data_IF_649174415051
#
_entry.id   IF_649174415051
#
_cell.length_a   1.000
_cell.length_b   1.000
_cell.length_c   1.000
_cell.angle_alpha   90.00
_cell.angle_beta   90.00
_cell.angle_gamma   90.00
#
_symmetry.space_group_name_H-M   'P 1'
#
loop_
_entity.id
_entity.type
_entity.pdbx_description
1 polymer ?
#
# COMPACT_ATOMS: atom_id res chain seq x y z
N UNK A 1 3.33 -20.78 -20.28
CA UNK A 1 2.99 -20.18 -19.37
C UNK A 1 2.09 -19.07 -19.38
N UNK A 2 0.75 -19.01 -18.69
CA UNK A 2 -0.32 -17.71 -18.98
C UNK A 2 0.27 -16.16 -19.09
N UNK A 3 0.35 -15.35 -19.98
CA UNK A 3 0.71 -14.06 -19.99
C UNK A 3 -0.22 -13.66 -18.55
N UNK A 4 0.40 -12.66 -17.55
CA UNK A 4 0.13 -11.98 -16.95
C UNK A 4 -1.29 -11.10 -17.55
N UNK A 5 -1.90 -11.46 -17.09
CA UNK A 5 -3.76 -10.26 -17.09
C UNK A 5 -3.24 -9.40 -17.31
N UNK A 6 -3.07 -8.34 -17.64
CA UNK A 6 -2.91 -6.64 -17.16
C UNK A 6 -4.43 -6.15 -17.19
N UNK A 7 -4.57 -6.75 -16.16
CA UNK A 7 -6.69 -5.98 -15.80
C UNK A 7 -5.91 -4.49 -14.51
N UNK A 8 -6.10 -3.71 -15.20
CA UNK A 8 -6.22 -2.43 -14.37
C UNK A 8 -7.35 -2.09 -13.24
N UNK A 9 -8.22 -3.13 -13.17
CA UNK A 9 -9.60 -3.46 -12.28
C UNK A 9 -8.66 -4.14 -11.42
N UNK A 10 -9.43 -3.27 -10.01
CA UNK A 10 -9.14 -4.24 -8.85
C UNK A 10 -9.57 -5.07 -8.65
N UNK A 11 -9.23 -6.70 -8.31
CA UNK A 11 -10.03 -8.06 -8.01
C UNK A 11 -10.35 -7.60 -6.54
N UNK A 12 -11.75 -7.32 -6.60
CA UNK A 12 -12.67 -7.46 -5.32
C UNK A 12 -13.60 -8.02 -5.47
N UNK A 13 -13.53 -9.13 -5.87
CA UNK A 13 -14.40 -10.49 -5.85
C UNK A 13 -14.01 -11.18 -4.68
N UNK A 14 -14.26 -12.54 -4.05
CA UNK A 14 -14.46 -13.42 -3.43
C UNK A 14 -13.25 -14.15 -3.54
N UNK A 15 -12.38 -14.62 -2.88
CA UNK A 15 -11.39 -14.94 -3.25
C UNK A 15 -11.35 -16.30 -3.47
N UNK A 16 -10.31 -16.87 -4.52
CA UNK A 16 -10.93 -18.54 -5.13
C UNK A 16 -10.29 -19.22 -3.90
N UNK A 17 -10.74 -20.64 -4.18
CA UNK A 17 -10.47 -21.75 -2.59
C UNK A 17 -8.64 -21.46 -2.42
N UNK A 18 -8.06 -21.53 -3.29
CA UNK A 18 -6.63 -21.71 -3.25
C UNK A 18 -6.42 -20.43 -2.08
N UNK A 19 -6.78 -19.62 -2.51
CA UNK A 19 -6.47 -18.39 -1.53
C UNK A 19 -6.76 -18.54 -0.33
N UNK A 20 -8.28 -19.18 0.33
CA UNK A 20 -9.05 -19.22 1.25
C UNK A 20 -8.04 -20.30 1.98
N UNK A 21 -7.46 -21.16 0.94
CA UNK A 21 -6.39 -22.11 1.80
C UNK A 21 -5.31 -21.82 2.77
N UNK A 22 -4.32 -20.76 1.40
CA UNK A 22 -3.36 -20.13 1.56
C UNK A 22 -3.48 -19.10 3.21
N UNK A 23 -4.86 -18.77 3.33
CA UNK A 23 -5.32 -17.57 4.62
C UNK A 23 -5.73 -18.40 5.29
N UNK A 24 -5.86 -19.94 5.83
CA UNK A 24 -6.06 -20.41 6.34
C UNK A 24 -4.53 -20.88 6.68
N UNK A 25 -3.71 -21.34 6.00
CA UNK A 25 -2.47 -22.01 7.21
C UNK A 25 -1.77 -20.75 7.31
N UNK A 26 -2.05 -19.33 6.74
CA UNK A 26 -0.53 -18.20 6.71
C UNK A 26 -1.31 -16.99 7.48
N UNK A 27 -2.59 -16.76 7.52
CA UNK A 27 -2.83 -15.43 8.40
C UNK A 27 -4.06 -16.44 9.24
N UNK A 28 -4.16 -17.77 9.68
CA UNK A 28 -4.92 -18.71 10.72
C UNK A 28 -6.54 -18.18 10.55
N UNK A 29 -7.31 -18.11 9.31
CA UNK A 29 -8.35 -17.39 8.62
C UNK A 29 -9.23 -18.49 9.24
N UNK A 30 -9.47 -19.22 9.78
CA UNK A 30 -10.81 -20.38 10.21
C UNK A 30 -12.13 -19.97 9.55
N UNK A 31 -12.81 -20.47 8.76
CA UNK A 31 -14.39 -20.43 8.33
C UNK A 31 -14.81 -20.42 9.58
N UNK A 32 -15.27 -21.26 10.38
CA UNK A 32 -15.54 -21.47 11.86
C UNK A 32 -15.54 -20.75 12.55
N UNK A 33 -14.28 -19.78 12.85
CA UNK A 33 -14.01 -18.84 13.91
C UNK A 33 -14.00 -17.48 13.62
N UNK A 34 -13.80 -17.05 11.93
CA UNK A 34 -13.65 -16.34 11.46
C UNK A 34 -14.59 -15.01 12.15
N UNK A 35 -15.90 -15.10 11.96
CA UNK A 35 -17.01 -14.71 12.39
C UNK A 35 -16.68 -13.56 14.28
N UNK A 36 -15.98 -14.91 14.68
CA UNK A 36 -16.18 -15.01 16.42
C UNK A 36 -14.91 -14.08 16.42
N UNK A 37 -13.89 -13.81 15.64
CA UNK A 37 -12.95 -13.04 15.65
C UNK A 37 -13.20 -11.53 15.64
N UNK A 38 -14.15 -11.51 14.56
CA UNK A 38 -14.42 -10.02 13.86
C UNK A 38 -14.88 -9.07 15.12
N UNK A 39 -16.17 -10.22 15.99
CA UNK A 39 -17.11 -9.82 17.00
C UNK A 39 -15.71 -9.43 18.25
N UNK A 40 -15.09 -10.15 18.79
CA UNK A 40 -14.06 -10.43 19.69
C UNK A 40 -13.53 -8.59 19.07
N UNK A 41 -12.91 -8.42 17.93
CA UNK A 41 -12.35 -6.99 17.94
C UNK A 41 -13.11 -6.05 18.00
N UNK A 42 -14.66 -5.92 17.63
CA UNK A 42 -15.56 -5.07 17.55
C UNK A 42 -15.53 -4.77 19.28
N UNK A 43 -15.69 -6.03 19.92
CA UNK A 43 -15.87 -5.83 21.52
C UNK A 43 -15.01 -5.13 22.18
N UNK A 44 -13.54 -5.45 22.01
CA UNK A 44 -12.05 -5.07 22.52
C UNK A 44 -12.61 -3.39 22.14
N UNK A 45 -12.95 -2.60 20.61
CA UNK A 45 -12.46 -1.66 20.19
C UNK A 45 -13.85 -0.77 21.09
N UNK A 46 -14.94 -1.18 21.69
CA UNK A 46 -16.04 -1.04 22.69
C UNK A 46 -15.49 -0.67 23.73
N UNK A 47 -14.88 -1.31 24.77
CA UNK A 47 -14.83 -1.94 25.66
C UNK A 47 -13.48 -0.96 26.26
N UNK A 48 -12.86 -0.67 25.17
CA UNK A 48 -11.38 -0.10 25.68
C UNK A 48 -11.00 1.27 25.38
N UNK A 49 -11.81 1.97 24.25
CA UNK A 49 -12.01 2.94 24.15
C UNK A 49 -10.71 3.77 23.66
N UNK A 50 -9.76 2.83 23.12
CA UNK A 50 -8.22 3.28 22.93
C UNK A 50 -8.00 4.44 21.75
N UNK A 51 -9.19 3.70 20.42
CA UNK A 51 -9.47 4.53 19.24
C UNK A 51 -11.24 4.55 18.96
N UNK A 52 -11.44 5.57 17.76
CA UNK A 52 -12.74 5.82 17.72
C UNK A 52 -12.69 5.70 16.19
N UNK A 53 -13.11 4.68 15.53
CA UNK A 53 -12.84 4.18 14.13
C UNK A 53 -13.93 4.72 13.49
N UNK A 54 -14.36 5.29 12.47
CA UNK A 54 -15.35 5.75 11.51
C UNK A 54 -15.85 4.39 10.77
N UNK A 55 -15.44 3.67 10.91
CA UNK A 55 -15.58 2.49 10.27
C UNK A 55 -15.63 1.36 11.01
N UNK A 56 -16.66 0.30 10.73
CA UNK A 56 -16.74 -0.85 12.35
C UNK A 56 -17.08 -2.29 11.18
N UNK A 57 -17.69 -1.99 9.93
CA UNK A 57 -17.90 -3.43 9.28
C UNK A 57 -17.28 -4.59 8.95
N UNK A 58 -17.60 -5.54 8.73
CA UNK A 58 -16.51 -6.70 8.84
C UNK A 58 -15.66 -6.82 7.82
N UNK A 59 -16.09 -5.82 6.55
CA UNK A 59 -14.95 -6.24 6.01
C UNK A 59 -14.31 -4.57 6.07
N UNK A 60 -13.74 -3.77 6.92
CA UNK A 60 -13.25 -3.17 7.03
C UNK A 60 -12.19 -3.98 8.41
N UNK A 61 -12.97 -4.14 9.32
CA UNK A 61 -12.14 -5.27 10.73
C UNK A 61 -11.52 -6.47 9.98
N UNK A 62 -11.59 -7.03 9.17
CA UNK A 62 -11.00 -8.23 8.88
C UNK A 62 -9.77 -8.00 8.17
N UNK A 63 -9.28 -6.87 7.37
CA UNK A 63 -7.90 -6.09 7.03
C UNK A 63 -7.06 -6.25 8.60
N UNK A 64 -7.51 -6.05 9.27
CA UNK A 64 -6.89 -6.06 10.31
C UNK A 64 -6.21 -7.26 11.37
N UNK A 65 -7.48 -8.04 10.90
CA UNK A 65 -7.54 -9.86 11.53
C UNK A 65 -6.41 -9.94 10.45
N UNK A 66 -5.91 -10.19 9.17
CA UNK A 66 -5.57 -11.03 8.51
C UNK A 66 -3.93 -10.03 8.47
N UNK A 67 -3.95 -9.08 8.71
CA UNK A 67 -2.34 -8.23 8.91
C UNK A 67 -2.01 -8.92 10.31
N UNK A 68 -2.93 -9.42 11.27
CA UNK A 68 -2.59 -10.07 12.65
C UNK A 68 -2.64 -11.30 12.76
N UNK A 69 -2.82 -12.21 11.40
CA UNK A 69 -2.99 -13.57 11.71
C UNK A 69 -3.89 -14.12 12.47
N UNK A 70 -5.34 -13.16 12.25
CA UNK A 70 -6.41 -13.45 13.29
C UNK A 70 -6.31 -13.42 14.81
N UNK A 71 -5.26 -12.51 15.33
CA UNK A 71 -5.29 -12.68 16.84
C UNK A 71 -6.13 -11.21 17.02
N UNK A 72 -7.04 -11.35 17.69
CA UNK A 72 -7.64 -9.77 18.05
C UNK A 72 -7.45 -9.01 19.02
N UNK A 73 -6.42 -9.06 19.66
CA UNK A 73 -6.15 -8.42 20.96
C UNK A 73 -4.17 -8.01 19.76
N UNK A 74 -3.90 -8.58 18.64
CA UNK A 74 -3.17 -8.01 17.93
C UNK A 74 -3.33 -6.62 16.95
N UNK A 75 -5.22 -7.21 16.37
CA UNK A 75 -5.43 -6.50 15.40
C UNK A 75 -6.07 -5.31 16.30
N UNK A 76 -6.66 -5.48 17.25
CA UNK A 76 -6.61 -3.83 18.08
C UNK A 76 -5.41 -3.12 18.50
N UNK A 77 -4.43 -3.27 18.57
CA UNK A 77 -3.36 -2.89 18.76
C UNK A 77 -2.56 -2.21 17.45
N UNK A 78 -2.81 -2.89 16.11
CA UNK A 78 -2.84 -2.28 15.25
C UNK A 78 -3.86 -0.86 14.78
N UNK A 79 -5.27 -1.51 15.14
CA UNK A 79 -6.10 0.16 14.75
C UNK A 79 -5.97 1.09 15.39
N UNK A 80 -5.42 0.49 16.66
CA UNK A 80 -5.08 1.67 17.69
C UNK A 80 -4.15 2.73 16.98
N UNK A 81 -2.79 2.01 16.60
CA UNK A 81 -1.82 2.60 15.69
C UNK A 81 -1.88 3.03 14.77
N UNK A 82 -3.06 2.30 13.79
CA UNK A 82 -3.51 3.45 12.63
C UNK A 82 -4.39 4.77 12.85
N UNK A 83 -4.99 4.33 13.81
CA UNK A 83 -6.03 5.76 13.95
C UNK A 83 -5.05 7.01 14.65
N UNK A 84 -4.16 6.09 15.46
CA UNK A 84 -3.25 7.37 16.26
C UNK A 84 -2.26 7.83 14.72
N UNK A 85 -1.43 7.39 13.87
CA UNK A 85 -1.22 7.74 12.84
C UNK A 85 -1.80 8.62 11.95
N UNK A 86 -2.73 8.65 12.07
CA UNK A 86 -3.69 9.49 11.12
C UNK A 86 -4.23 10.70 12.18
N UNK A 87 -4.14 10.71 13.46
CA UNK A 87 -3.90 11.69 14.12
C UNK A 87 -2.92 12.90 14.14
N UNK A 88 -1.59 11.62 14.63
CA UNK A 88 -0.40 12.39 14.48
C UNK A 88 0.25 13.17 12.97
N UNK A 89 -0.53 12.55 12.09
CA UNK A 89 -0.16 13.09 10.67
C UNK A 89 -1.28 13.46 9.83
N UNK A 90 -2.28 14.23 10.26
CA UNK A 90 -3.46 14.53 9.02
C UNK A 90 -2.89 15.13 7.90
N UNK A 91 -1.80 15.80 7.83
CA UNK A 91 -2.00 16.33 6.41
C UNK A 91 -1.69 15.32 5.30
N UNK A 92 -1.13 13.92 5.65
CA UNK A 92 -1.58 13.00 4.83
C UNK A 92 -2.96 12.10 4.21
N UNK A 93 -3.88 12.75 5.15
CA UNK A 93 -5.50 12.09 5.65
C UNK A 93 -6.49 13.21 5.29
N UNK A 94 -6.46 14.34 5.59
CA UNK A 94 -7.07 15.66 5.75
C UNK A 94 -7.25 15.91 4.41
N UNK A 95 -8.12 16.31 3.44
CA UNK A 95 -8.34 17.46 2.39
C UNK A 95 -7.30 16.30 1.29
N UNK A 96 -7.19 15.20 1.24
CA UNK A 96 -6.35 14.74 0.20
C UNK A 96 -7.64 14.69 -1.02
N UNK A 97 -6.78 14.47 -2.00
CA UNK A 97 -7.74 14.75 -3.98
C UNK A 97 -6.66 13.91 -4.35
N UNK A 98 -7.30 12.58 -4.87
CA UNK A 98 -6.44 11.43 -5.25
C UNK A 98 -5.46 11.90 -6.76
N UNK A 99 -6.53 12.94 -7.16
CA UNK A 99 -6.22 13.39 -8.29
C UNK A 99 -5.13 14.23 -8.41
N UNK A 100 -4.52 15.24 -7.50
CA UNK A 100 -4.08 15.99 -6.80
C UNK A 100 -2.24 15.31 -6.88
N UNK A 101 -2.39 14.21 -6.64
CA UNK A 101 -0.99 13.14 -6.57
C UNK A 101 -0.70 12.95 -7.79
N UNK A 102 -1.31 13.08 -9.11
CA UNK A 102 -0.69 12.84 -10.64
C UNK A 102 1.04 13.33 -10.68
N UNK A 103 1.12 14.64 -10.34
CA UNK A 103 2.63 14.67 -10.50
C UNK A 103 3.40 13.57 -9.83
N UNK A 104 3.58 12.84 -8.90
CA UNK A 104 4.39 11.88 -8.39
C UNK A 104 4.30 10.72 -9.47
N UNK A 105 3.36 10.45 -10.13
CA UNK A 105 3.35 9.39 -11.19
C UNK A 105 3.76 9.98 -12.50
N UNK A 106 3.47 11.10 -13.16
CA UNK A 106 4.31 11.46 -13.94
C UNK A 106 5.62 11.83 -14.15
N UNK A 107 6.25 12.56 -12.85
CA UNK A 107 7.56 12.22 -12.57
C UNK A 107 8.44 10.85 -12.33
N UNK A 108 6.99 9.63 -12.50
CA UNK A 108 7.82 8.33 -12.95
C UNK A 108 8.60 7.87 -11.65
N UNK A 109 7.86 8.79 -10.04
CA UNK A 109 8.81 8.17 -8.80
C UNK A 109 8.23 7.42 -8.30
N UNK A 110 6.72 6.81 -8.46
CA UNK A 110 5.69 5.56 -8.06
C UNK A 110 5.28 5.26 -8.80
N UNK A 111 5.32 3.81 -9.15
CA UNK A 111 4.52 2.72 -10.05
C UNK A 111 3.81 1.76 -9.43
N UNK A 112 2.63 1.56 -9.55
CA UNK A 112 1.83 -0.05 -9.58
C UNK A 112 1.92 -0.95 -10.65
N UNK A 113 2.31 -1.60 -11.20
CA UNK A 113 2.26 -2.52 -11.94
C UNK A 113 0.39 -3.10 -12.04
N UNK A 114 -0.27 -3.08 -12.95
CA UNK A 114 -1.60 -3.87 -13.11
C UNK A 114 -1.06 -5.47 -12.70
N UNK A 115 -0.09 -5.75 -13.51
CA UNK A 115 0.08 -7.44 -13.21
C UNK A 115 0.65 -7.59 -11.72
N UNK A 116 0.89 -8.90 -11.08
CA UNK A 116 1.10 -9.22 -9.65
C UNK A 116 2.57 -10.36 -9.92
N UNK A 117 3.56 -10.13 -8.96
CA UNK A 117 4.36 -11.41 -9.47
C UNK A 117 3.73 -12.99 -9.53
N UNK A 118 4.74 -13.84 -9.38
CA UNK A 118 4.61 -15.12 -10.25
C UNK A 118 3.76 -16.01 -8.86
N UNK A 119 3.42 -15.49 -7.89
CA UNK A 119 2.84 -15.80 -6.24
C UNK A 119 1.01 -15.01 -6.16
N UNK A 120 1.52 -14.28 -7.09
CA UNK A 120 0.18 -13.17 -6.90
C UNK A 120 0.03 -12.05 -6.04
N UNK A 121 1.06 -11.41 -6.28
CA UNK A 121 1.67 -10.12 -4.94
C UNK A 121 1.48 -9.10 -5.79
N UNK A 122 0.93 -7.93 -5.19
CA UNK A 122 1.12 -6.17 -5.68
C UNK A 122 2.42 -6.12 -5.41
N UNK A 123 3.01 -5.55 -6.60
CA UNK A 123 4.35 -4.95 -6.37
C UNK A 123 3.82 -3.60 -6.04
N UNK A 124 4.71 -2.30 -5.72
CA UNK A 124 4.87 -1.08 -5.61
C UNK A 124 6.22 -0.59 -6.00
N UNK A 125 6.71 -0.17 -7.13
CA UNK A 125 7.97 0.32 -7.15
C UNK A 125 8.41 1.97 -7.02
N UNK A 126 9.28 2.12 -6.41
CA UNK A 126 10.00 3.47 -6.13
C UNK A 126 10.97 4.17 -6.37
N UNK A 127 11.12 5.07 -7.24
CA UNK A 127 12.43 5.54 -7.89
C UNK A 127 12.37 6.47 -7.61
N UNK A 128 13.39 6.30 -6.60
CA UNK A 128 13.96 7.46 -5.56
C UNK A 128 14.53 8.62 -6.46
N UNK A 129 15.77 8.28 -7.26
CA UNK A 129 16.44 8.98 -8.13
C UNK A 129 15.56 10.26 -9.43
N UNK A 130 14.38 9.57 -9.28
CA UNK A 130 13.49 10.50 -10.68
C UNK A 130 12.88 11.41 -9.34
N UNK A 131 12.75 11.37 -8.55
CA UNK A 131 11.79 12.55 -7.03
C UNK A 131 13.16 13.84 -7.18
N UNK A 132 12.67 15.08 -7.47
CA UNK A 132 12.99 16.08 -7.40
C UNK A 132 12.07 17.30 -6.26
N UNK A 133 12.50 16.75 -5.22
CA UNK A 133 12.63 17.53 -3.37
C UNK A 133 12.38 19.01 -3.96
N UNK A 134 12.31 19.66 -4.70
CA UNK A 134 12.17 21.12 -4.88
C UNK A 134 10.52 21.34 -5.72
N UNK A 135 9.83 20.47 -6.74
CA UNK A 135 9.25 20.39 -6.82
C UNK A 135 8.18 19.67 -6.48
N UNK A 136 8.41 18.23 -6.19
CA UNK A 136 7.26 17.83 -5.19
C UNK A 136 7.68 17.55 -3.74
N UNK A 137 7.08 17.86 -2.86
CA UNK A 137 7.22 17.93 -1.20
C UNK A 137 7.29 16.35 -1.23
N UNK A 138 8.28 16.09 -0.03
CA UNK A 138 8.28 14.98 0.22
C UNK A 138 6.88 14.20 1.19
N UNK A 139 5.75 15.32 1.36
CA UNK A 139 4.34 14.71 1.92
C UNK A 139 3.41 14.38 0.67
N UNK A 140 3.80 14.49 -0.42
CA UNK A 140 3.18 14.01 -1.89
C UNK A 140 3.23 12.62 -1.94
N UNK A 141 4.84 12.16 -1.83
CA UNK A 141 5.32 10.95 -1.45
C UNK A 141 4.31 9.81 -0.20
N UNK A 142 4.11 10.80 0.92
CA UNK A 142 3.50 9.89 1.51
C UNK A 142 2.20 9.82 1.48
N UNK A 143 1.31 10.92 0.64
CA UNK A 143 -0.11 10.77 0.23
C UNK A 143 0.26 9.60 -0.48
N UNK A 144 0.65 9.72 -1.69
CA UNK A 144 0.56 8.82 -2.88
C UNK A 144 0.87 7.36 -2.24
N UNK A 145 1.59 6.79 -1.30
CA UNK A 145 1.98 5.52 -0.67
C UNK A 145 1.17 5.33 -0.07
N UNK A 146 0.14 6.27 0.90
CA UNK A 146 -0.90 5.77 1.65
C UNK A 146 -2.14 5.67 1.00
N UNK A 147 -2.44 6.43 -0.11
CA UNK A 147 -3.44 6.24 -1.72
C UNK A 147 -2.95 5.04 -2.17
N UNK A 148 -2.21 4.82 -2.36
CA UNK A 148 -1.46 3.04 -2.88
C UNK A 148 -1.73 1.78 -1.67
N UNK A 149 -1.63 2.15 -0.87
CA UNK A 149 -2.07 1.20 -0.04
C UNK A 149 -3.35 0.81 0.99
N UNK A 150 -3.88 2.11 0.76
CA UNK A 150 -5.47 2.01 0.79
C UNK A 150 -6.25 1.35 0.12
N UNK A 151 -5.77 1.77 -1.66
CA UNK A 151 -6.40 0.95 -2.82
C UNK A 151 -6.07 -0.52 -2.99
N UNK A 152 -4.75 -0.97 -2.54
CA UNK A 152 -4.23 -2.00 -2.26
C UNK A 152 -5.15 -3.02 -0.83
N UNK A 153 -5.99 -2.51 -0.42
CA UNK A 153 -6.21 -3.04 0.95
C UNK A 153 -7.76 -3.69 0.74
N UNK A 154 -8.18 -3.01 -0.79
CA UNK A 154 -9.77 -3.39 -1.17
C UNK A 154 -9.38 -4.82 -1.96
N UNK A 155 -8.58 -5.03 -2.20
CA UNK A 155 -8.81 -6.10 -2.71
C UNK A 155 -8.07 -7.10 -1.22
N UNK A 156 -8.46 -8.69 -1.10
CA UNK A 156 -8.38 -9.49 -0.56
C UNK A 156 -7.71 -10.42 -0.58
N UNK A 157 -7.21 -10.70 -2.00
CA UNK A 157 -5.66 -10.85 -2.36
C UNK A 157 -4.53 -10.35 -1.71
N UNK A 158 -4.77 -9.03 -1.75
CA UNK A 158 -3.76 -8.42 -0.88
C UNK A 158 -3.62 -8.60 0.22
N UNK A 159 -4.78 -8.37 0.91
CA UNK A 159 -4.94 -8.56 2.17
C UNK A 159 -3.91 -9.89 2.96
N UNK A 160 -4.35 -11.08 1.86
CA UNK A 160 -4.08 -12.37 2.52
C UNK A 160 -2.38 -12.41 2.16
N UNK A 161 -1.97 -12.49 0.75
CA UNK A 161 -0.95 -12.45 0.18
C UNK A 161 0.63 -11.44 1.03
N UNK A 162 -0.45 -10.32 1.26
CA UNK A 162 0.52 -8.87 1.35
C UNK A 162 1.19 -8.40 -0.14
N UNK A 163 1.96 -7.74 -0.16
CA UNK A 163 2.34 -6.57 -0.99
C UNK A 163 4.15 -6.75 -1.49
N UNK A 164 4.67 -6.36 -2.27
CA UNK A 164 5.89 -6.51 -2.47
C UNK A 164 6.58 -4.60 -2.97
N UNK A 165 7.50 -4.30 -2.39
CA UNK A 165 8.05 -2.84 -2.71
C UNK A 165 9.35 -3.14 -2.82
N UNK A 166 9.61 -2.28 -4.14
CA UNK A 166 10.93 -2.26 -4.86
C UNK A 166 11.29 -1.19 -5.07
N UNK A 167 12.28 -0.65 -3.81
CA UNK A 167 13.07 1.02 -3.91
C UNK A 167 14.61 0.44 -4.97
N UNK A 168 13.94 1.21 -6.41
CA UNK A 168 15.05 1.46 -7.25
C UNK A 168 15.85 3.26 -6.74
N UNK A 169 17.05 2.44 -6.47
CA UNK A 169 17.99 4.01 -5.93
C UNK A 169 18.97 4.60 -6.97
N UNK A 170 18.63 3.90 -8.17
CA UNK A 170 19.72 4.53 -9.22
C UNK A 170 19.04 6.61 -9.30
N UNK A 171 20.79 6.88 -9.32
CA UNK A 171 20.85 8.44 -9.62
C UNK A 171 20.29 9.10 -8.18
N UNK A 172 20.15 8.42 -6.82
CA UNK A 172 19.88 9.11 -5.73
C UNK A 172 21.34 9.42 -5.25
N UNK A 173 20.84 11.25 -4.99
CA UNK A 173 22.10 12.04 -4.69
C UNK A 173 21.98 12.46 -3.04
N UNK A 174 22.77 13.53 -2.86
CA UNK A 174 22.83 14.55 -1.36
C UNK A 174 21.53 15.03 -1.30
N UNK A 175 21.03 15.69 -2.39
CA UNK A 175 19.70 16.12 -2.26
C UNK A 175 18.44 15.03 -1.89
N UNK A 176 18.74 14.11 -1.92
CA UNK A 176 17.62 13.39 -1.78
C UNK A 176 17.85 13.09 -0.30
N UNK A 177 18.87 12.53 0.19
CA UNK A 177 19.99 12.35 1.10
C UNK A 177 19.04 12.78 2.27
N UNK A 178 19.53 14.36 2.76
CA UNK A 178 19.07 15.39 3.01
C UNK A 178 17.50 15.69 3.12
N UNK A 179 16.40 15.23 2.78
CA UNK A 179 15.11 14.83 2.80
C UNK A 179 14.86 13.52 3.83
N UNK A 180 15.36 12.56 3.98
CA UNK A 180 15.83 11.83 4.97
C UNK A 180 16.06 12.09 6.22
N UNK A 181 15.38 12.73 7.52
CA UNK A 181 15.72 12.77 8.84
C UNK A 181 15.28 12.05 9.51
N UNK A 182 15.57 11.43 10.65
CA UNK A 182 15.36 10.43 11.37
C UNK A 182 13.74 10.68 11.59
N UNK A 183 13.25 11.59 11.90
CA UNK A 183 11.58 11.90 11.60
C UNK A 183 10.80 11.24 10.48
N UNK A 184 11.54 11.69 8.95
CA UNK A 184 11.22 11.07 8.12
C UNK A 184 11.06 9.74 7.92
N UNK A 185 12.05 8.58 8.73
CA UNK A 185 12.40 7.61 8.44
C UNK A 185 11.39 7.10 9.34
N UNK A 186 11.38 7.46 10.99
CA UNK A 186 10.21 6.93 11.36
C UNK A 186 8.69 7.20 11.17
N UNK A 187 8.13 7.85 10.24
CA UNK A 187 7.41 8.23 9.81
C UNK A 187 6.93 7.04 8.60
N UNK A 188 8.04 6.72 8.32
CA UNK A 188 7.91 6.09 7.16
C UNK A 188 7.56 4.60 7.51
N UNK A 189 8.44 4.25 8.58
CA UNK A 189 8.70 2.82 9.38
C UNK A 189 7.05 2.94 10.26
N UNK A 190 6.72 3.54 10.62
CA UNK A 190 5.61 3.64 11.07
C UNK A 190 4.18 3.14 10.59
N UNK A 191 4.28 4.11 9.15
CA UNK A 191 3.46 3.65 7.86
C UNK A 191 3.50 2.39 7.65
N UNK A 192 4.38 1.42 7.01
CA UNK A 192 4.99 0.48 6.20
C UNK A 192 4.61 -0.77 7.36
N UNK A 193 5.10 -0.57 8.81
CA UNK A 193 5.28 -1.70 9.48
C UNK A 193 4.23 -1.78 10.73
N UNK A 194 4.12 -0.29 11.28
CA UNK A 194 3.20 -0.44 12.40
C UNK A 194 1.94 -0.20 12.44
N UNK A 195 1.52 0.92 11.49
CA UNK A 195 0.26 1.32 11.70
C UNK A 195 -0.90 1.21 10.16
N UNK A 196 -0.78 0.58 9.25
CA UNK A 196 -1.65 0.41 8.41
C UNK A 196 -1.67 -1.70 8.25
N UNK A 197 -3.00 -2.02 7.87
CA UNK A 197 -3.43 -3.20 7.77
C UNK A 197 -2.72 -3.83 6.31
N UNK A 198 -1.46 -3.53 6.28
CA UNK A 198 -0.89 -4.19 4.94
C UNK A 198 -0.17 -5.89 5.74
N UNK A 199 0.18 -6.71 4.54
CA UNK A 199 1.55 -7.46 5.00
C UNK A 199 2.65 -7.04 3.85
N UNK A 200 3.55 -5.95 4.74
CA UNK A 200 4.81 -6.23 3.45
C UNK A 200 5.26 -7.58 3.67
N UNK A 201 5.01 -8.17 2.24
CA UNK A 201 5.98 -9.70 2.40
C UNK A 201 7.29 -9.68 1.87
N UNK A 202 7.93 -8.65 1.12
CA UNK A 202 9.33 -8.38 1.07
C UNK A 202 9.51 -6.68 0.96
N UNK A 203 11.08 -6.47 0.97
CA UNK A 203 11.35 -5.09 0.12
C UNK A 203 12.52 -5.45 -0.31
N UNK A 204 13.01 -5.07 -1.71
CA UNK A 204 14.05 -5.51 -2.87
C UNK A 204 14.56 -3.73 -2.32
N UNK A 205 15.80 -3.79 -2.37
CA UNK A 205 16.70 -2.18 -2.59
C UNK A 205 17.65 -2.62 -3.75
N UNK A 206 17.55 -2.13 -4.89
CA UNK A 206 18.17 -2.11 -6.11
C UNK A 206 19.06 -0.99 -6.30
N UNK A 207 19.97 -0.99 -7.26
CA UNK A 207 21.04 0.44 -7.42
C UNK A 207 21.37 1.05 -6.42
N UNK A 208 21.42 0.70 -5.01
CA UNK A 208 21.88 1.39 -4.24
C UNK A 208 23.32 1.85 -3.98
N UNK A 209 23.87 2.48 -3.40
CA UNK A 209 25.47 2.83 -3.78
C UNK A 209 25.93 3.49 -2.23
N UNK A 210 26.78 3.60 -2.07
CA UNK A 210 27.51 3.83 -0.32
C UNK A 210 26.78 5.33 0.32
N UNK A 211 25.88 6.11 -0.82
CA UNK A 211 25.40 7.11 0.37
C UNK A 211 24.05 6.33 0.91
N UNK A 212 23.75 5.35 0.54
CA UNK A 212 22.64 4.42 0.84
C UNK A 212 22.68 3.84 2.30
N UNK A 213 24.25 3.51 2.66
CA UNK A 213 24.92 2.68 3.41
C UNK A 213 24.40 3.95 4.73
N UNK A 214 24.47 5.19 4.89
CA UNK A 214 23.98 6.39 6.01
C UNK A 214 23.03 6.78 5.55
N UNK A 215 21.74 6.46 5.11
CA UNK A 215 20.67 6.27 5.14
C UNK A 215 19.85 5.55 5.28
N UNK A 216 20.66 4.06 5.49
CA UNK A 216 19.87 3.00 6.13
C UNK A 216 19.98 2.72 7.35
N UNK A 217 21.24 3.36 7.74
CA UNK A 217 21.79 3.43 9.43
C UNK A 217 20.31 4.76 10.27
N UNK A 218 19.81 5.41 9.59
CA UNK A 218 18.70 5.87 10.09
C UNK A 218 17.80 4.74 10.34
N UNK A 219 17.40 3.74 9.28
CA UNK A 219 16.26 2.89 9.21
C UNK A 219 16.94 1.84 10.34
N UNK A 220 17.56 0.97 10.39
CA UNK A 220 18.00 -0.24 10.87
C UNK A 220 17.24 0.04 12.35
N UNK A 221 17.87 1.13 13.27
CA UNK A 221 16.94 1.07 14.47
C UNK A 221 15.57 1.12 14.86
N UNK A 222 15.24 1.67 13.38
CA UNK A 222 13.87 1.35 13.89
C UNK A 222 12.76 0.19 13.25
N UNK A 223 13.66 -0.81 12.85
CA UNK A 223 13.13 -2.07 12.12
C UNK A 223 13.35 -3.07 13.20
N UNK A 224 12.27 -3.87 13.59
CA UNK A 224 12.55 -5.26 14.56
C UNK A 224 13.35 -6.28 13.45
N UNK A 225 13.41 -7.27 14.13
CA UNK A 225 14.45 -8.08 13.20
C UNK A 225 13.30 -9.28 12.38
N UNK A 226 11.82 -9.26 12.18
CA UNK A 226 11.00 -9.82 11.89
C UNK A 226 11.26 -9.23 10.29
N UNK A 227 10.92 -7.60 10.01
CA UNK A 227 10.66 -6.80 8.84
C UNK A 227 12.41 -6.52 8.21
N UNK A 228 13.36 -6.61 9.06
CA UNK A 228 14.61 -6.98 8.77
C UNK A 228 15.11 -8.16 7.81
N UNK A 229 14.96 -8.93 7.95
CA UNK A 229 14.55 -10.15 7.65
C UNK A 229 13.97 -10.12 6.33
N UNK A 230 12.98 -9.23 6.15
CA UNK A 230 12.48 -9.01 4.88
C UNK A 230 12.84 -8.19 3.88
N UNK A 231 14.11 -7.20 4.31
CA UNK A 231 14.43 -6.48 3.42
C UNK A 231 15.84 -6.81 2.60
N UNK A 232 15.38 -7.41 1.37
CA UNK A 232 16.75 -7.48 0.59
C UNK A 232 17.79 -6.68 -0.26
N UNK A 233 18.97 -6.44 -0.25
CA UNK A 233 19.56 -5.60 -0.92
C UNK A 233 20.58 -6.67 -2.35
N UNK A 234 20.12 -5.44 -3.57
CA UNK A 234 20.57 -6.32 -4.67
C UNK A 234 22.46 -5.96 -5.26
N UNK A 235 22.32 -4.90 -4.41
CA UNK A 235 23.37 -4.17 -5.12
C UNK A 235 23.17 -3.27 -6.71
N UNK A 236 23.55 -3.29 -7.44
CA UNK A 236 23.68 -3.49 -9.07
C UNK A 236 23.49 -4.17 -9.92
N UNK A 237 23.27 -5.71 -9.07
CA UNK A 237 23.03 -7.15 -9.50
C UNK A 237 21.41 -6.78 -10.06
N UNK A 238 20.70 -6.61 -10.80
CA UNK A 238 19.30 -6.81 -11.41
C UNK A 238 19.05 -8.23 -11.44
N UNK A 239 20.06 -9.27 -11.71
CA UNK A 239 19.43 -10.84 -11.86
C UNK A 239 19.35 -11.53 -10.43
N UNK A 240 20.02 -10.80 -9.34
CA UNK A 240 20.02 -11.21 -8.16
C UNK A 240 18.30 -11.05 -7.55
N UNK A 241 17.52 -9.91 -8.07
CA UNK A 241 15.91 -9.42 -8.19
C UNK A 241 15.47 -10.99 -8.50
N UNK A 242 16.21 -11.64 -9.44
CA UNK A 242 15.34 -12.52 -10.70
C UNK A 242 15.03 -13.42 -9.63
N UNK A 243 15.79 -13.84 -8.71
CA UNK A 243 15.33 -15.21 -7.42
C UNK A 243 14.41 -14.98 -6.64
N UNK A 244 13.93 -13.74 -6.48
CA UNK A 244 12.87 -13.52 -5.92
C UNK A 244 11.40 -12.85 -6.67
N UNK A 245 12.29 -12.51 -7.70
CA UNK A 245 10.31 -12.24 -8.79
C UNK A 245 10.84 -12.51 -9.80
N UNK A 246 10.29 -13.60 -10.98
CA UNK A 246 10.75 -13.89 -12.08
C UNK A 246 10.48 -12.65 -13.21
N UNK A 247 11.81 -12.56 -14.23
CA UNK A 247 11.78 -11.44 -15.09
C UNK A 247 10.21 -11.53 -16.03
N UNK A 248 9.32 -12.63 -15.96
CA UNK A 248 8.11 -11.96 -16.82
C UNK A 248 6.96 -11.30 -16.16
N UNK A 249 7.86 -10.47 -14.96
CA UNK A 249 6.68 -9.95 -14.12
C UNK A 249 7.45 -8.89 -13.80
N UNK A 250 8.68 -8.63 -14.12
CA UNK A 250 8.72 -7.30 -13.85
C UNK A 250 9.40 -6.35 -15.13
N UNK A 251 9.11 -5.21 -15.22
CA UNK A 251 9.69 -4.19 -16.29
C UNK A 251 11.00 -4.55 -16.74
N UNK A 252 10.84 -3.76 -18.12
CA UNK A 252 12.39 -4.28 -19.08
C UNK A 252 13.44 -3.61 -18.24
N UNK A 253 13.22 -2.96 -17.44
CA UNK A 253 14.27 -1.93 -17.11
C UNK A 253 14.88 -2.81 -15.78
N UNK A 254 14.15 -3.36 -15.30
CA UNK A 254 14.76 -4.63 -14.41
C UNK A 254 14.90 -5.98 -14.82
N UNK A 255 15.42 -6.21 -16.30
CA UNK A 255 15.54 -7.19 -17.08
C UNK A 255 14.87 -8.37 -17.27
N UNK A 256 13.21 -7.62 -17.06
CA UNK A 256 11.96 -8.31 -17.16
C UNK A 256 11.42 -8.27 -18.92
N UNK A 257 10.48 -8.55 -19.01
CA UNK A 257 9.68 -8.55 -20.38
C UNK A 257 7.99 -7.68 -19.73
N UNK A 258 8.32 -7.06 -19.19
CA UNK A 258 6.61 -6.04 -19.36
C UNK A 258 7.29 -4.73 -19.26
N UNK A 259 6.23 -3.99 -20.25
CA UNK A 259 6.44 -2.05 -20.13
C UNK A 259 6.33 -1.88 -18.72
N UNK A 260 7.21 -0.71 -18.49
CA UNK A 260 6.48 0.54 -17.98
C UNK A 260 5.24 1.20 -17.55
N UNK A 261 4.78 0.82 -16.66
CA UNK A 261 3.41 1.22 -16.23
C UNK A 261 2.90 2.56 -15.79
N UNK A 262 2.54 3.86 -15.98
CA UNK A 262 2.81 4.97 -15.27
C UNK A 262 1.57 4.77 -14.54
N UNK A 263 2.07 5.60 -12.91
CA UNK A 263 0.97 5.22 -11.56
C UNK A 263 -0.38 5.55 -12.23
N UNK A 264 -0.41 6.68 -13.43
CA UNK A 264 -1.81 7.65 -14.04
C UNK A 264 -2.71 6.97 -14.13
N UNK A 265 -2.33 5.77 -14.61
CA UNK A 265 -3.33 4.27 -15.09
C UNK A 265 -4.53 4.24 -14.16
N UNK A 266 -4.04 3.82 -12.88
CA UNK A 266 -5.11 3.60 -11.45
C UNK A 266 -5.09 4.77 -11.20
N UNK A 267 -4.95 5.71 -11.12
CA UNK A 267 -5.98 7.51 -11.27
C UNK A 267 -7.06 7.41 -12.21
N UNK A 268 -7.09 7.07 -13.51
CA UNK A 268 -8.05 6.82 -14.29
C UNK A 268 -9.12 5.47 -13.71
N UNK A 269 -8.56 4.79 -13.45
CA UNK A 269 -9.35 3.80 -13.25
C UNK A 269 -9.99 3.93 -11.93
N UNK A 270 -10.02 5.09 -10.97
CA UNK A 270 -10.83 5.19 -9.91
C UNK A 270 -11.38 6.12 -10.01
N UNK A 271 -10.97 7.22 -11.34
CA UNK A 271 -12.34 8.27 -11.72
C UNK A 271 -13.91 7.00 -12.68
N UNK A 272 -13.36 5.84 -12.77
CA UNK A 272 -14.33 5.28 -13.66
C UNK A 272 -15.03 4.13 -12.59
N UNK A 273 -14.50 3.94 -11.30
CA UNK A 273 -15.00 3.00 -10.81
C UNK A 273 -15.84 3.18 -9.15
N UNK A 274 -16.92 3.82 -9.90
CA UNK A 274 -18.08 3.78 -8.03
C UNK A 274 -17.41 2.78 -7.10
N UNK A 275 -17.45 1.68 -6.91
CA UNK A 275 -16.86 1.11 -5.47
C UNK A 275 -15.70 1.46 -5.26
N UNK A 276 -14.81 1.41 -5.83
CA UNK A 276 -13.25 2.04 -5.28
C UNK A 276 -13.73 3.57 -4.98
N UNK A 277 -13.94 4.66 -5.48
CA UNK A 277 -14.42 5.98 -5.14
C UNK A 277 -15.65 6.14 -3.77
N UNK A 278 -16.51 5.52 -3.94
CA UNK A 278 -17.29 4.86 -2.24
C UNK A 278 -16.15 4.60 -1.37
N UNK A 279 -15.46 3.54 -1.66
CA UNK A 279 -14.73 2.79 -0.64
C UNK A 279 -13.64 3.83 -0.29
N UNK A 280 -13.16 4.98 -0.75
CA UNK A 280 -12.19 5.92 -0.75
C UNK A 280 -12.87 7.30 0.16
N UNK A 281 -13.95 7.53 -0.28
CA UNK A 281 -14.70 8.36 0.02
C UNK A 281 -14.54 7.74 1.93
N UNK A 282 -15.39 7.13 2.13
CA UNK A 282 -15.23 6.08 3.50
C UNK A 282 -14.26 6.24 4.64
N UNK A 283 -13.65 6.13 4.04
CA UNK A 283 -11.83 6.68 4.07
C UNK A 283 -11.12 7.91 4.37
N UNK A 284 -12.08 8.99 3.97
CA UNK A 284 -11.70 10.47 4.62
C UNK A 284 -11.06 10.74 3.21
N UNK A 285 -10.88 10.69 2.09
CA UNK A 285 -10.50 11.21 0.62
C UNK A 285 -11.84 12.10 -0.13
N UNK A 286 -11.46 12.91 -0.61
CA UNK A 286 -12.60 13.66 -1.13
C UNK A 286 -12.09 13.66 -2.65
N UNK A 287 -13.14 14.01 -3.40
CA UNK A 287 -13.20 13.94 -4.96
C UNK A 287 -14.01 15.52 -5.78
N UNK A 288 -13.34 16.20 -6.43
CA UNK A 288 -14.28 16.96 -7.50
C UNK A 288 -14.96 16.48 -8.22
N UNK A 289 -16.34 16.86 -8.74
CA UNK A 289 -17.19 16.36 -9.15
C UNK A 289 -16.07 16.23 -11.20
N UNK A 290 -16.13 17.23 -11.16
CA UNK A 290 -15.46 17.36 -12.22
C UNK A 290 -13.98 16.35 -12.32
N UNK A 291 -13.68 15.74 -11.78
CA UNK A 291 -12.40 14.56 -11.99
C UNK A 291 -13.22 13.17 -12.31
N UNK A 292 -14.45 13.08 -11.86
CA UNK A 292 -15.09 11.32 -12.13
C UNK A 292 -15.56 11.45 -13.30
N UNK A 293 -16.01 10.49 -13.40
CA UNK A 293 -16.73 10.38 -14.82
C UNK A 293 -18.52 10.70 -14.71
N UNK A 294 -19.09 11.26 -15.20
CA UNK A 294 -20.39 11.90 -14.95
C UNK A 294 -21.43 10.35 -14.88
N UNK A 295 -21.06 9.23 -14.93
CA UNK A 295 -21.91 8.05 -14.38
C UNK A 295 -21.84 7.86 -13.25
N UNK A 296 -20.26 7.92 -12.71
CA UNK A 296 -20.12 7.48 -11.40
C UNK A 296 -20.56 8.92 -10.37
N UNK A 297 -20.69 9.86 -10.66
CA UNK A 297 -20.57 11.64 -10.06
C UNK A 297 -22.25 11.12 -9.92
N UNK A 298 -23.42 10.45 -10.80
CA UNK A 298 -24.65 10.04 -10.69
C UNK A 298 -24.88 9.30 -9.95
N UNK A 299 -24.44 8.30 -9.87
CA UNK A 299 -24.87 7.35 -8.93
C UNK A 299 -24.30 7.97 -8.01
N UNK A 300 -23.31 8.15 -7.26
CA UNK A 300 -22.84 8.71 -5.83
C UNK A 300 -23.92 9.99 -4.98
N UNK A 301 -24.41 10.88 -5.84
CA UNK A 301 -25.77 11.55 -5.83
C UNK A 301 -27.09 10.96 -5.33
N UNK A 302 -27.15 9.99 -6.07
CA UNK A 302 -28.36 8.70 -6.05
C UNK A 302 -28.66 8.89 -4.83
N UNK A 303 -27.36 8.12 -4.44
CA UNK A 303 -26.88 7.55 -2.86
C UNK A 303 -27.02 8.81 -1.74
N UNK A 304 -26.85 9.59 -2.33
CA UNK A 304 -26.81 11.01 -1.25
C UNK A 304 -25.32 11.07 -0.79
N UNK A 305 -24.33 10.86 -1.73
CA UNK A 305 -23.22 10.92 -1.00
C UNK A 305 -22.79 12.40 -2.28
N UNK A 306 -22.15 13.54 -1.22
CA UNK A 306 -21.89 14.68 -1.72
C UNK A 306 -20.65 14.82 -2.16
N UNK A 307 -19.79 15.14 -3.25
CA UNK A 307 -18.43 15.56 -3.67
C UNK A 307 -18.39 17.07 -3.14
N UNK A 308 -16.91 17.16 -3.19
CA UNK A 308 -16.27 18.51 -2.94
C UNK A 308 -16.31 19.02 -4.12
#
# INVERSE_FOLDING_TARGET
MPTPEHSVELDMGEPPQELLEYARAHCREEPGTRLQAIYELRDMIYERGECSPQRMDDDFLIRFLRARNFIPARAHRLMVNYYQFKEDNPELFENVFPLDLRPVGDANIMAVPPYRDQNGRRMMLFRIGCWDPKQIPIEDLFRSTVLALQIGLLEQRTQILGGIAIFDLEDIGTTHAWQITPSVASKMVKMLVSSFPTNTYAIHIINHSWLFDKIYNIFKPLLNSEMRSRIYFHGYEVSSLHKHIHPDYLPERYGGVTPDYPYTIWLESLRKNLQVTKEMIAVGYKFREEELCPEVVRKLRDEGIELS
#
